data_IF_116384359967
#
_entry.id   IF_116384359967
#
_cell.length_a   1.000
_cell.length_b   1.000
_cell.length_c   1.000
_cell.angle_alpha   90.00
_cell.angle_beta   90.00
_cell.angle_gamma   90.00
#
_symmetry.space_group_name_H-M   'P 1'
#
loop_
_entity.id
_entity.type
_entity.pdbx_description
1 polymer ?
#
# COMPACT_ATOMS: atom_id res chain seq x y z
N UNK A 1 38.12 40.35 18.87
CA UNK A 1 37.30 39.12 19.47
C UNK A 1 36.93 38.06 18.29
N UNK A 2 37.83 37.13 18.77
CA UNK A 2 37.67 35.88 18.21
C UNK A 2 36.36 34.60 18.82
N UNK A 3 35.37 34.34 17.87
CA UNK A 3 34.38 33.44 18.61
C UNK A 3 34.60 32.53 17.79
N UNK A 4 35.32 31.39 18.81
CA UNK A 4 35.74 29.68 18.74
C UNK A 4 34.03 29.35 18.37
N UNK A 5 33.80 28.92 17.41
CA UNK A 5 32.89 28.04 16.66
C UNK A 5 33.32 26.54 17.23
N UNK A 6 32.55 25.81 18.71
CA UNK A 6 32.60 24.80 18.38
C UNK A 6 31.31 23.79 18.00
N UNK A 7 31.11 23.31 17.32
CA UNK A 7 30.32 22.69 16.60
C UNK A 7 30.10 20.86 17.51
N UNK A 8 30.58 20.86 18.38
CA UNK A 8 30.04 19.88 19.65
C UNK A 8 28.95 20.10 20.50
N UNK A 9 28.92 21.62 20.85
CA UNK A 9 27.93 22.05 21.91
C UNK A 9 27.10 23.01 21.16
N UNK A 10 27.28 23.78 19.49
CA UNK A 10 26.26 24.09 19.00
C UNK A 10 25.30 23.69 18.32
N UNK A 11 25.58 22.24 17.59
CA UNK A 11 24.22 21.28 17.18
C UNK A 11 23.55 20.75 18.19
N UNK A 12 23.63 20.23 19.39
CA UNK A 12 22.71 19.15 20.61
C UNK A 12 21.26 20.42 20.09
N UNK A 13 21.48 21.11 19.60
CA UNK A 13 19.30 21.53 19.42
C UNK A 13 19.13 21.51 17.95
N UNK A 14 19.74 21.02 17.05
CA UNK A 14 19.30 21.22 15.84
C UNK A 14 18.50 19.46 15.74
N UNK A 15 16.99 19.80 15.66
CA UNK A 15 16.10 18.49 15.92
C UNK A 15 16.92 18.14 14.13
N UNK A 16 17.55 17.16 13.88
CA UNK A 16 18.17 16.49 12.67
C UNK A 16 16.67 15.82 11.90
N UNK A 17 15.56 16.53 11.93
CA UNK A 17 14.35 15.81 11.32
C UNK A 17 14.03 14.35 11.18
N UNK A 18 14.79 13.49 12.14
CA UNK A 18 15.06 12.15 11.61
C UNK A 18 14.04 11.50 12.70
N UNK A 19 13.74 10.50 11.52
CA UNK A 19 12.44 9.63 12.26
C UNK A 19 12.44 8.29 11.79
N UNK A 20 11.90 7.14 12.44
CA UNK A 20 12.04 5.97 12.14
C UNK A 20 10.64 5.36 11.06
N UNK A 21 11.34 4.80 10.03
CA UNK A 21 11.02 4.31 9.25
C UNK A 21 10.95 2.86 8.95
N UNK A 22 10.76 2.08 7.88
CA UNK A 22 11.02 0.97 7.22
C UNK A 22 10.99 0.85 6.12
N UNK A 23 12.30 0.43 5.31
CA UNK A 23 11.80 -0.31 3.75
C UNK A 23 11.87 -1.66 3.72
N UNK A 24 10.76 -1.90 3.17
CA UNK A 24 10.32 -3.36 2.50
C UNK A 24 10.10 -3.29 1.07
N UNK A 25 10.88 -4.62 0.71
CA UNK A 25 10.78 -5.10 -0.55
C UNK A 25 9.45 -6.01 -0.70
N UNK A 26 8.68 -5.56 -1.53
CA UNK A 26 7.06 -5.96 -2.10
C UNK A 26 7.71 -7.50 -2.34
N UNK A 27 7.13 -8.50 -2.13
CA UNK A 27 7.19 -9.89 -2.92
C UNK A 27 8.40 -10.91 -2.01
N UNK A 28 8.82 -10.28 -1.09
CA UNK A 28 9.87 -11.25 -0.37
C UNK A 28 9.60 -10.53 1.38
N UNK A 29 10.58 -11.41 1.82
CA UNK A 29 10.42 -11.03 3.20
C UNK A 29 11.79 -9.92 3.91
N UNK A 30 12.19 -9.53 2.25
CA UNK A 30 13.22 -8.64 3.07
C UNK A 30 12.80 -6.96 3.23
N UNK A 31 13.40 -6.73 4.76
CA UNK A 31 12.70 -5.73 5.56
C UNK A 31 13.87 -5.42 6.12
N UNK A 32 14.12 -3.45 6.14
CA UNK A 32 15.07 -2.77 7.02
C UNK A 32 14.58 -1.75 7.94
N UNK A 33 14.80 -1.85 8.82
CA UNK A 33 14.73 -1.06 9.49
C UNK A 33 15.38 0.46 9.82
N UNK A 34 14.80 1.52 9.88
CA UNK A 34 15.68 3.03 9.16
C UNK A 34 15.18 3.95 10.68
N UNK A 35 16.51 3.59 11.36
CA UNK A 35 16.34 5.25 12.60
C UNK A 35 16.67 6.35 11.86
N UNK A 36 17.27 7.00 10.96
CA UNK A 36 17.40 7.67 10.96
C UNK A 36 17.24 8.27 9.51
N UNK A 37 16.03 8.22 9.55
CA UNK A 37 15.00 8.27 7.98
C UNK A 37 14.28 9.93 7.85
N UNK A 38 14.78 10.65 7.01
CA UNK A 38 14.18 12.07 6.87
C UNK A 38 13.39 12.28 5.74
N UNK A 39 11.98 12.88 5.96
CA UNK A 39 11.11 12.75 4.65
C UNK A 39 10.77 14.07 4.78
N UNK A 40 10.93 14.82 3.67
CA UNK A 40 10.45 15.73 2.83
C UNK A 40 9.56 16.27 1.52
N UNK A 41 8.62 17.19 1.58
CA UNK A 41 8.23 17.77 -0.05
C UNK A 41 8.66 17.58 -1.22
N UNK A 42 8.31 17.01 -2.12
CA UNK A 42 9.23 17.15 -3.83
C UNK A 42 9.22 18.87 -4.05
N UNK A 43 10.22 19.53 -4.03
CA UNK A 43 10.17 20.66 -4.21
C UNK A 43 9.38 21.23 -5.85
N UNK A 44 8.97 22.28 -5.67
CA UNK A 44 8.30 22.99 -7.53
C UNK A 44 9.32 22.75 -8.52
N UNK A 45 10.69 22.87 -8.05
CA UNK A 45 11.66 23.18 -9.40
C UNK A 45 11.61 21.54 -10.03
N UNK A 46 11.80 20.55 -8.91
CA UNK A 46 12.34 19.23 -9.14
C UNK A 46 10.58 18.56 -9.86
N UNK A 47 9.84 18.56 -8.97
CA UNK A 47 8.55 18.49 -10.35
C UNK A 47 8.44 18.73 -11.59
N UNK A 48 8.44 20.26 -11.52
CA UNK A 48 8.72 20.20 -13.15
C UNK A 48 10.38 19.83 -14.27
N UNK A 49 10.96 19.73 -13.55
CA UNK A 49 11.90 19.06 -14.27
C UNK A 49 11.59 17.81 -14.77
N UNK A 50 10.46 16.62 -13.97
CA UNK A 50 10.46 15.62 -14.00
C UNK A 50 9.11 15.30 -15.28
N UNK A 51 8.94 16.40 -15.80
CA UNK A 51 8.30 16.51 -16.93
C UNK A 51 6.71 15.61 -17.05
N UNK A 52 6.56 15.46 -15.15
CA UNK A 52 5.21 15.12 -14.77
C UNK A 52 5.94 13.62 -14.12
N UNK A 53 6.60 13.14 -14.36
CA UNK A 53 6.82 11.96 -13.46
C UNK A 53 6.75 11.67 -11.84
N UNK A 54 7.00 13.17 -11.40
CA UNK A 54 6.86 13.46 -10.24
C UNK A 54 5.79 14.14 -9.93
N UNK A 55 4.71 14.56 -8.83
CA UNK A 55 4.20 16.28 -8.85
C UNK A 55 4.88 16.49 -7.24
N UNK A 56 3.84 17.46 -7.07
CA UNK A 56 4.41 18.35 -5.68
C UNK A 56 3.70 17.81 -4.77
N UNK A 57 3.11 16.71 -4.74
CA UNK A 57 2.31 15.72 -3.63
C UNK A 57 3.36 14.45 -3.31
N UNK A 58 4.61 14.29 -3.83
CA UNK A 58 5.39 13.55 -3.92
C UNK A 58 5.87 13.62 -2.69
N UNK A 59 7.02 13.20 -2.30
CA UNK A 59 8.10 13.15 -0.59
C UNK A 59 9.35 12.59 -1.13
N UNK A 60 10.14 13.50 -0.74
CA UNK A 60 11.49 12.73 -0.63
C UNK A 60 11.72 12.02 0.53
N UNK A 61 12.36 10.74 0.47
CA UNK A 61 12.91 10.27 1.50
C UNK A 61 14.81 10.29 1.68
N UNK A 62 15.14 10.71 2.18
CA UNK A 62 16.30 10.25 2.61
C UNK A 62 17.01 9.26 3.57
N UNK A 63 17.62 8.09 3.53
CA UNK A 63 17.61 7.25 3.71
C UNK A 63 19.16 6.77 4.30
N UNK A 64 20.12 6.49 4.86
CA UNK A 64 20.99 5.88 5.51
C UNK A 64 21.64 4.91 5.14
N UNK A 65 22.37 4.64 3.91
CA UNK A 65 23.32 3.86 3.35
C UNK A 65 23.24 2.73 4.51
N UNK A 66 24.18 3.36 5.19
CA UNK A 66 24.71 2.15 6.52
C UNK A 66 24.04 1.41 6.98
N UNK A 67 22.08 1.74 7.10
CA UNK A 67 21.13 1.33 7.63
C UNK A 67 20.60 -0.24 6.86
N UNK A 68 20.99 -0.06 5.96
CA UNK A 68 20.72 -1.14 4.26
C UNK A 68 21.95 -1.59 3.92
N UNK A 69 21.63 -3.21 3.80
CA UNK A 69 22.48 -3.86 2.83
C UNK A 69 22.65 -3.78 1.43
N UNK A 70 21.24 -3.43 1.26
CA UNK A 70 20.75 -3.20 -0.63
C UNK A 70 20.56 -1.83 -0.72
N UNK A 71 20.81 -1.56 -2.14
CA UNK A 71 20.55 -0.30 -2.48
C UNK A 71 18.82 -0.54 -2.78
N UNK A 72 17.92 0.75 -2.31
CA UNK A 72 16.59 0.81 -2.54
C UNK A 72 16.26 0.82 -4.01
N UNK A 73 15.24 0.51 -4.48
CA UNK A 73 14.82 0.34 -5.42
C UNK A 73 13.55 0.80 -6.10
N UNK A 74 13.19 1.58 -7.25
CA UNK A 74 11.70 1.36 -7.96
C UNK A 74 10.84 1.00 -7.49
N UNK A 75 9.79 0.54 -6.87
CA UNK A 75 8.92 -0.47 -6.25
C UNK A 75 8.69 -1.07 -4.55
N UNK A 76 10.26 -0.82 -4.12
CA UNK A 76 10.01 -1.17 -2.80
C UNK A 76 9.27 0.18 -2.11
N UNK A 77 8.72 -0.02 -0.59
CA UNK A 77 7.80 0.32 0.07
C UNK A 77 8.71 1.13 1.39
N UNK A 78 8.40 2.50 1.40
CA UNK A 78 8.90 3.10 3.02
C UNK A 78 7.74 3.27 3.56
N UNK A 79 8.05 2.36 4.94
CA UNK A 79 6.70 2.59 5.81
C UNK A 79 7.25 3.43 6.83
N UNK A 80 6.27 4.60 7.71
CA UNK A 80 6.75 5.42 8.71
C UNK A 80 5.96 5.22 9.63
N UNK A 81 6.52 6.24 10.40
CA UNK A 81 5.55 5.44 12.13
C UNK A 81 4.57 6.23 11.98
N UNK A 82 4.01 6.37 11.50
CA UNK A 82 2.29 6.80 11.62
C UNK A 82 1.66 5.55 10.59
N UNK A 83 2.60 3.89 10.22
CA UNK A 83 2.11 3.21 9.23
C UNK A 83 1.89 3.55 7.98
N UNK A 84 2.30 4.82 7.44
CA UNK A 84 1.72 5.27 6.45
C UNK A 84 3.03 4.61 4.89
N UNK A 85 2.63 4.05 3.61
CA UNK A 85 3.32 3.06 3.03
C UNK A 85 3.47 4.53 2.08
N UNK A 86 4.77 4.33 1.40
CA UNK A 86 5.23 5.74 0.59
C UNK A 86 5.96 4.43 -0.40
N UNK A 87 5.24 4.00 -1.46
CA UNK A 87 6.24 3.41 -2.55
C UNK A 87 7.11 4.26 -3.60
N UNK A 88 8.42 3.88 -3.71
CA UNK A 88 9.42 4.56 -4.32
C UNK A 88 9.58 4.64 -5.38
N UNK A 89 9.18 5.49 -5.85
CA UNK A 89 9.67 5.59 -7.54
C UNK A 89 10.59 5.82 -8.20
N UNK A 90 11.77 6.64 -7.59
CA UNK A 90 12.89 6.28 -8.04
C UNK A 90 13.96 6.91 -6.82
N UNK A 91 14.81 6.15 -7.04
CA UNK A 91 16.42 6.08 -6.13
C UNK A 91 17.37 6.75 -6.66
N UNK A 92 17.79 7.33 -6.01
CA UNK A 92 19.23 7.80 -6.11
C UNK A 92 20.37 7.82 -5.51
N UNK A 93 21.64 7.90 -4.97
CA UNK A 93 22.79 8.06 -4.16
C UNK A 93 23.30 9.48 -4.26
N UNK A 94 22.88 10.29 -3.00
CA UNK A 94 23.39 11.61 -3.10
C UNK A 94 24.82 11.63 -2.70
N UNK A 95 25.42 12.84 -2.81
CA UNK A 95 26.62 13.00 -2.68
C UNK A 95 27.32 13.07 -1.40
N UNK A 96 26.23 13.23 -0.15
CA UNK A 96 26.61 12.52 1.17
C UNK A 96 26.72 11.35 1.55
N UNK A 97 26.15 10.18 0.23
CA UNK A 97 26.35 8.19 0.57
C UNK A 97 24.95 7.93 0.74
N UNK A 98 23.88 9.15 1.88
CA UNK A 98 22.29 9.13 1.45
C UNK A 98 21.87 8.49 0.45
N UNK A 99 21.01 7.38 0.46
CA UNK A 99 19.95 7.43 -0.77
C UNK A 99 18.59 8.34 -0.63
N UNK A 100 18.62 9.06 -1.78
CA UNK A 100 17.54 10.09 -2.24
C UNK A 100 16.31 8.92 -2.91
N UNK A 101 15.10 8.87 -2.30
CA UNK A 101 13.94 7.96 -2.71
C UNK A 101 12.96 9.28 -2.85
N UNK A 102 12.54 9.40 -4.16
CA UNK A 102 11.04 10.32 -4.77
C UNK A 102 10.38 8.87 -4.54
N UNK A 103 9.10 9.60 -3.29
CA UNK A 103 7.93 8.26 -3.01
C UNK A 103 6.75 9.14 -3.56
N UNK A 104 5.55 7.83 -3.32
CA UNK A 104 4.34 8.41 -3.61
C UNK A 104 3.20 7.69 -2.76
N UNK A 105 2.50 7.93 -1.64
CA UNK A 105 1.12 7.86 -1.42
C UNK A 105 0.44 6.85 -1.84
N UNK A 106 0.41 5.96 -2.57
CA UNK A 106 -0.75 5.58 -3.55
C UNK A 106 -2.15 5.56 -2.87
N UNK A 107 -2.17 5.27 -2.05
CA UNK A 107 -3.53 5.49 -1.41
C UNK A 107 -4.25 6.89 -1.01
N UNK A 108 -3.04 8.44 -0.90
CA UNK A 108 -3.73 9.72 -1.20
C UNK A 108 -3.65 9.68 -2.67
N UNK A 109 -3.24 9.33 -3.33
CA UNK A 109 -2.64 9.68 -4.96
C UNK A 109 -4.04 8.93 -5.68
N UNK A 110 -4.35 7.64 -5.14
CA UNK A 110 -5.58 7.24 -5.71
C UNK A 110 -6.47 7.34 -5.11
N UNK A 111 -7.03 8.02 -3.60
CA UNK A 111 -8.08 8.38 -3.46
C UNK A 111 -8.71 7.04 -2.74
N UNK A 112 -7.93 6.50 -2.10
CA UNK A 112 -8.35 5.23 -1.35
C UNK A 112 -9.22 5.62 0.11
N UNK A 113 -10.04 6.18 -0.02
CA UNK A 113 -11.27 6.38 0.86
C UNK A 113 -11.53 5.60 2.02
N UNK A 114 -11.84 4.25 1.51
CA UNK A 114 -12.43 3.29 2.66
C UNK A 114 -11.28 2.19 3.52
N UNK A 115 -11.77 1.57 4.30
CA UNK A 115 -11.38 0.36 5.08
C UNK A 115 -12.51 -1.03 4.49
N UNK A 116 -11.79 -2.28 4.20
CA UNK A 116 -11.92 -3.21 3.87
C UNK A 116 -11.36 -4.50 4.76
N UNK A 117 -12.58 -5.85 5.12
CA UNK A 117 -11.51 -6.64 5.57
C UNK A 117 -11.36 -7.61 4.04
N UNK A 118 -10.70 -8.43 4.27
CA UNK A 118 -10.29 -9.44 3.53
C UNK A 118 -10.45 -10.98 4.51
N UNK A 119 -11.33 -11.92 3.98
CA UNK A 119 -11.49 -13.17 4.57
C UNK A 119 -11.12 -13.98 3.70
N UNK A 120 -10.84 -15.71 4.20
CA UNK A 120 -10.62 -16.39 3.85
C UNK A 120 -11.34 -17.80 4.06
N UNK A 121 -11.77 -18.46 3.26
CA UNK A 121 -12.78 -19.45 3.28
C UNK A 121 -12.53 -20.77 4.28
N UNK A 122 -12.82 -21.33 4.73
CA UNK A 122 -12.03 -22.49 5.89
C UNK A 122 -13.20 -23.24 5.81
N UNK A 123 -12.37 -24.61 4.88
CA UNK A 123 -13.58 -25.78 4.76
C UNK A 123 -13.57 -26.80 5.76
N UNK A 124 -14.74 -27.26 6.53
CA UNK A 124 -14.53 -28.28 6.91
C UNK A 124 -15.69 -29.52 6.82
N UNK A 125 -15.63 -30.38 7.16
CA UNK A 125 -16.43 -31.74 7.52
C UNK A 125 -17.57 -31.60 8.94
N UNK A 126 -18.82 -31.69 8.70
CA UNK A 126 -19.34 -31.17 10.19
C UNK A 126 -19.55 -33.19 10.24
N UNK A 127 -20.32 -33.03 11.27
CA UNK A 127 -20.50 -34.43 12.28
C UNK A 127 -21.40 -35.57 10.95
N UNK A 128 -21.73 -34.97 9.78
CA UNK A 128 -22.34 -36.01 8.78
C UNK A 128 -22.20 -36.29 7.46
N UNK A 129 -20.44 -35.56 7.48
CA UNK A 129 -19.64 -35.36 6.75
C UNK A 129 -20.25 -34.52 5.16
N UNK A 130 -20.99 -33.30 5.81
CA UNK A 130 -21.51 -32.66 5.21
C UNK A 130 -20.11 -31.28 4.43
N UNK A 131 -19.83 -30.62 3.66
CA UNK A 131 -18.50 -30.03 3.49
C UNK A 131 -19.40 -28.54 4.40
N UNK A 132 -18.54 -27.39 5.41
CA UNK A 132 -19.50 -26.58 6.18
C UNK A 132 -18.39 -25.63 6.10
N UNK A 133 -18.04 -24.65 4.41
CA UNK A 133 -17.33 -23.39 4.79
C UNK A 133 -17.97 -22.14 5.71
N UNK A 134 -16.95 -21.80 6.83
CA UNK A 134 -16.32 -20.78 7.67
C UNK A 134 -15.75 -19.67 6.92
N UNK A 135 -16.16 -18.81 7.62
CA UNK A 135 -14.93 -17.29 6.95
C UNK A 135 -14.45 -16.51 8.06
N UNK A 136 -13.47 -16.85 7.77
CA UNK A 136 -12.37 -16.04 9.01
C UNK A 136 -11.53 -14.60 8.31
N UNK A 137 -11.30 -13.58 9.56
CA UNK A 137 -10.68 -12.98 8.68
C UNK A 137 -8.90 -13.53 8.93
N UNK A 138 -8.39 -12.72 7.22
CA UNK A 138 -7.13 -12.79 6.68
C UNK A 138 -6.65 -11.33 6.77
N UNK A 139 -6.72 -10.21 6.31
CA UNK A 139 -6.23 -9.05 6.34
C UNK A 139 -7.59 -8.31 6.67
N UNK A 140 -7.13 -7.46 8.08
CA UNK A 140 -7.95 -6.16 8.40
C UNK A 140 -7.56 -4.55 7.93
N UNK A 141 -8.76 -4.02 7.94
CA UNK A 141 -8.40 -2.31 8.10
C UNK A 141 -7.64 -2.51 6.59
N UNK A 142 -7.56 -3.20 5.21
CA UNK A 142 -6.91 -2.52 3.92
C UNK A 142 -7.26 -1.64 3.90
N UNK A 143 -7.08 -0.58 3.16
CA UNK A 143 -7.05 0.56 2.16
C UNK A 143 -7.53 0.43 0.78
N UNK A 144 -8.75 0.70 0.76
CA UNK A 144 -9.13 0.56 -0.35
C UNK A 144 -10.44 1.54 -1.10
N UNK A 145 -10.40 1.03 -2.32
CA UNK A 145 -11.67 2.35 -3.05
C UNK A 145 -12.49 1.45 -4.13
N UNK A 146 -13.57 1.86 -3.88
CA UNK A 146 -14.55 0.23 -4.64
C UNK A 146 -15.09 0.88 -5.34
N UNK A 147 -15.26 0.58 -7.14
CA UNK A 147 -15.70 1.26 -8.07
C UNK A 147 -16.75 0.14 -9.03
N UNK A 148 -18.15 0.49 -9.16
CA UNK A 148 -18.87 -0.39 -9.88
C UNK A 148 -18.36 -0.27 -11.10
N UNK A 149 -18.42 -1.35 -12.02
CA UNK A 149 -18.25 -1.37 -12.96
C UNK A 149 -19.67 -1.88 -13.83
N UNK A 150 -20.85 -2.88 -13.46
CA UNK A 150 -21.70 -3.40 -14.10
C UNK A 150 -22.74 -3.67 -13.55
N UNK A 151 -24.15 -3.49 -13.58
CA UNK A 151 -24.94 -4.34 -12.90
C UNK A 151 -25.52 -5.55 -13.90
N UNK A 152 -25.50 -6.44 -14.32
CA UNK A 152 -26.22 -7.46 -14.97
C UNK A 152 -27.72 -8.24 -14.02
N UNK A 153 -28.67 -8.27 -14.67
CA UNK A 153 -29.64 -8.99 -14.41
C UNK A 153 -29.50 -10.79 -14.82
N UNK A 154 -28.62 -11.80 -14.11
CA UNK A 154 -28.48 -12.80 -14.48
C UNK A 154 -29.76 -14.27 -13.76
N UNK A 155 -29.72 -14.96 -14.76
CA UNK A 155 -30.24 -16.30 -13.69
C UNK A 155 -29.02 -16.68 -13.02
N UNK A 156 -29.81 -16.87 -11.61
CA UNK A 156 -29.25 -17.48 -10.57
C UNK A 156 -29.87 -18.15 -9.73
N UNK A 157 -29.29 -19.42 -9.66
CA UNK A 157 -29.94 -20.53 -9.17
C UNK A 157 -31.29 -20.39 -9.65
N UNK A 158 -32.06 -20.81 -10.96
CA UNK A 158 -33.33 -20.59 -11.29
C UNK A 158 -34.32 -19.47 -11.59
N UNK A 159 -33.61 -18.51 -10.35
CA UNK A 159 -34.22 -17.46 -10.41
C UNK A 159 -33.46 -16.07 -11.48
N UNK A 160 -33.96 -15.08 -11.70
CA UNK A 160 -33.45 -13.61 -12.25
C UNK A 160 -33.16 -12.67 -11.05
N UNK A 161 -31.51 -12.98 -10.65
CA UNK A 161 -31.04 -11.98 -9.73
C UNK A 161 -29.85 -11.02 -10.44
N UNK A 162 -29.70 -9.63 -9.47
CA UNK A 162 -29.07 -8.74 -9.85
C UNK A 162 -27.30 -9.23 -9.77
N UNK A 163 -26.51 -9.23 -10.62
CA UNK A 163 -25.16 -9.90 -10.28
C UNK A 163 -24.15 -7.62 -10.60
N UNK A 164 -23.76 -7.46 -9.40
CA UNK A 164 -23.38 -6.33 -9.29
C UNK A 164 -22.08 -6.61 -9.10
N UNK A 165 -21.43 -6.11 -10.51
CA UNK A 165 -19.77 -6.19 -10.89
C UNK A 165 -19.16 -4.98 -10.25
N UNK A 166 -18.16 -5.26 -9.52
CA UNK A 166 -17.32 -4.57 -8.38
C UNK A 166 -15.63 -4.01 -9.05
N UNK A 167 -15.28 -3.61 -8.77
CA UNK A 167 -13.43 -3.05 -9.29
C UNK A 167 -13.26 -2.67 -8.22
N UNK A 168 -12.75 -3.64 -6.37
CA UNK A 168 -11.85 -3.01 -5.50
C UNK A 168 -10.20 -2.25 -5.77
N UNK A 169 -9.87 -1.63 -5.67
CA UNK A 169 -8.35 -0.96 -6.00
C UNK A 169 -8.07 -1.16 -4.50
N UNK A 170 -6.81 -2.12 -4.40
CA UNK A 170 -6.02 -1.75 -2.79
C UNK A 170 -4.78 -1.70 -2.86
N UNK A 171 -3.97 -0.52 -2.11
CA UNK A 171 -2.60 -0.43 -2.00
C UNK A 171 -2.15 -1.28 -1.65
N UNK A 172 -2.02 -2.44 -1.05
CA UNK A 172 -1.35 -3.73 -0.96
C UNK A 172 -1.42 -5.07 -1.65
N UNK A 173 0.24 -5.07 -2.09
CA UNK A 173 -0.39 -6.40 -2.92
C UNK A 173 -0.12 -7.74 -2.08
N UNK A 174 -1.25 -7.92 -2.19
CA UNK A 174 -2.47 -9.57 -1.62
C UNK A 174 -2.10 -10.56 -2.66
N UNK A 175 -1.97 -11.52 -1.88
CA UNK A 175 -2.33 -12.93 -2.16
C UNK A 175 -3.41 -13.46 -2.16
N UNK A 176 -3.96 -13.00 -3.12
CA UNK A 176 -5.76 -13.20 -3.07
C UNK A 176 -6.10 -14.00 -3.84
N UNK A 177 -6.94 -14.49 -3.95
CA UNK A 177 -7.99 -16.04 -4.66
C UNK A 177 -9.28 -15.75 -4.81
N UNK A 178 -10.29 -17.14 -5.69
CA UNK A 178 -11.39 -17.12 -5.36
C UNK A 178 -11.39 -17.79 -4.24
N UNK A 179 -10.56 -18.03 -3.24
CA UNK A 179 -11.02 -18.62 -1.87
C UNK A 179 -11.50 -17.68 -0.71
N UNK A 180 -10.91 -16.21 -1.13
CA UNK A 180 -11.06 -15.30 -0.61
C UNK A 180 -12.71 -14.64 -0.55
N UNK A 181 -12.79 -14.05 0.46
CA UNK A 181 -14.09 -12.76 -0.04
C UNK A 181 -13.78 -11.01 0.44
N UNK A 182 -14.11 -9.88 0.25
CA UNK A 182 -14.14 -8.99 0.30
C UNK A 182 -15.59 -8.76 1.57
N UNK A 183 -15.45 -8.20 2.54
CA UNK A 183 -16.38 -7.12 3.64
C UNK A 183 -16.09 -5.74 3.79
N UNK A 184 -16.62 -4.86 3.18
CA UNK A 184 -16.79 -3.76 3.78
C UNK A 184 -17.18 -3.39 5.32
N UNK A 185 -16.73 -2.14 5.92
CA UNK A 185 -17.56 -1.64 7.38
C UNK A 185 -18.73 -1.73 7.54
N UNK A 186 -19.71 -1.66 6.46
CA UNK A 186 -21.27 -1.40 6.08
C UNK A 186 -21.67 -2.41 6.37
N UNK A 187 -20.98 -4.04 6.35
CA UNK A 187 -21.32 -5.32 6.10
C UNK A 187 -21.58 -6.19 5.01
N UNK A 188 -21.18 -5.17 4.02
CA UNK A 188 -21.59 -5.50 2.31
C UNK A 188 -20.54 -6.70 2.26
N UNK A 189 -20.87 -7.70 1.63
CA UNK A 189 -19.80 -8.86 1.26
C UNK A 189 -19.62 -9.14 -0.14
N UNK A 190 -18.54 -9.02 -0.40
CA UNK A 190 -17.95 -9.40 -2.29
C UNK A 190 -17.57 -10.55 -2.05
N UNK A 191 -17.61 -11.10 -3.24
CA UNK A 191 -16.56 -12.59 -3.51
C UNK A 191 -15.80 -12.15 -4.71
N UNK A 192 -14.83 -12.27 -4.33
CA UNK A 192 -13.51 -12.49 -5.30
C UNK A 192 -13.77 -13.25 -6.84
N UNK A 193 -13.47 -12.68 -8.01
CA UNK A 193 -13.79 -13.43 -8.97
C UNK A 193 -12.88 -13.07 -9.91
N UNK A 194 -12.26 -12.26 -9.70
CA UNK A 194 -10.38 -12.29 -10.59
C UNK A 194 -9.77 -11.19 -9.62
N UNK A 195 -8.63 -11.15 -9.87
CA UNK A 195 -7.38 -10.78 -9.37
C UNK A 195 -6.88 -10.08 -10.26
N UNK A 196 -5.53 -8.79 -10.83
CA UNK A 196 -5.23 -7.92 -11.44
C UNK A 196 -4.09 -7.52 -10.92
N UNK A 197 -2.67 -8.04 -10.87
CA UNK A 197 -1.76 -7.80 -10.04
C UNK A 197 -1.65 -6.44 -10.20
N UNK A 198 -0.49 -5.01 -9.77
CA UNK A 198 -0.56 -4.00 -10.46
C UNK A 198 1.41 -3.99 -11.16
N UNK A 199 0.84 -3.95 -12.79
CA UNK A 199 1.91 -4.10 -13.52
C UNK A 199 2.76 -3.15 -13.69
N UNK A 200 2.72 -2.09 -12.96
CA UNK A 200 3.54 -0.88 -13.14
C UNK A 200 3.28 -0.46 -11.25
N UNK A 201 4.16 0.38 -11.03
CA UNK A 201 5.30 0.52 -9.66
C UNK A 201 4.20 2.01 -9.12
N UNK A 202 3.17 2.35 -9.76
CA UNK A 202 2.45 3.71 -10.34
C UNK A 202 1.39 3.53 -9.75
N UNK A 203 0.42 1.85 -10.24
CA UNK A 203 -0.69 1.41 -10.18
C UNK A 203 -0.64 0.63 -8.78
N UNK A 204 -2.36 0.72 -8.60
CA UNK A 204 -2.93 -0.20 -7.41
C UNK A 204 -3.40 -1.75 -7.82
N UNK A 205 -3.22 -2.74 -6.84
CA UNK A 205 -4.30 -3.69 -7.55
C UNK A 205 -5.14 -3.74 -7.53
N UNK A 206 -5.69 -4.04 -8.67
CA UNK A 206 -7.51 -4.55 -9.07
C UNK A 206 -7.82 -5.89 -8.73
N UNK A 207 -9.00 -5.52 -7.60
CA UNK A 207 -9.66 -7.20 -7.60
C UNK A 207 -11.38 -7.00 -8.24
N UNK A 208 -11.00 -7.60 -8.88
CA UNK A 208 -12.78 -8.00 -9.34
C UNK A 208 -13.74 -8.58 -8.63
N UNK A 209 -15.06 -8.42 -8.21
CA UNK A 209 -15.83 -8.45 -7.58
C UNK A 209 -17.18 -8.79 -7.87
N UNK A 210 -18.06 -9.70 -6.91
CA UNK A 210 -19.72 -9.82 -7.43
C UNK A 210 -20.12 -9.60 -6.20
N UNK A 211 -21.11 -8.55 -5.90
CA UNK A 211 -21.89 -8.65 -4.58
C UNK A 211 -22.68 -9.70 -4.31
N UNK A 212 -21.90 -10.04 -3.02
CA UNK A 212 -23.14 -11.03 -2.62
C UNK A 212 -24.37 -10.95 -2.44
N UNK A 213 -25.79 -11.48 -2.63
CA UNK A 213 -26.83 -11.63 -2.41
C UNK A 213 -27.27 -11.92 -1.73
N UNK A 214 -27.88 -11.26 -0.56
CA UNK A 214 -28.31 -11.77 0.97
C UNK A 214 -29.58 -13.17 0.33
N UNK A 215 -29.30 -14.18 1.21
CA UNK A 215 -30.12 -15.18 1.24
C UNK A 215 -31.42 -14.95 2.42
#
# INVERSE_FOLDING_TARGET
>A
MTTAFDPSGDFGQVTDFQQEATLQRPGTSDSWPLCRAVSSPVRVSEARSSAGAYTQDDVVWSLDAGEMTVAPQPGDVVVDADARRWVVLAARRGATGRWRCICRNLAIAQSLDRTIDVEVAVRSKDAAGAEVVTWQPWRTGVAARLQPIRSTVAPIHERLGQLSEWKVFVADQLDIDHTHRIKTSDGTIYQVVGVQKAQRIDTLMEIDVIRAVEE
#
